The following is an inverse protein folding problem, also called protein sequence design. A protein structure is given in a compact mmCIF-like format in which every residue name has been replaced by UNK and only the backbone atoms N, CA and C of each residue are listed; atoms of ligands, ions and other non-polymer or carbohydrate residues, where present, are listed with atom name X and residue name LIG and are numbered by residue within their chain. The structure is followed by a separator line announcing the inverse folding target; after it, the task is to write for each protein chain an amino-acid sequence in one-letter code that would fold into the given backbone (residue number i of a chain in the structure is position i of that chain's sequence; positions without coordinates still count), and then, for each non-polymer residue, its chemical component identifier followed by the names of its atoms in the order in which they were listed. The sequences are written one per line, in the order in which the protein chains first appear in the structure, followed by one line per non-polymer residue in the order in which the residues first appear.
data_IF_752636693481
#
_entry.id   IF_752636693481
#
_cell.length_a   1.000
_cell.length_b   1.000
_cell.length_c   1.000
_cell.angle_alpha   90.00
_cell.angle_beta   90.00
_cell.angle_gamma   90.00
#
_symmetry.space_group_name_H-M   'P 1'
#
loop_
_entity.id
_entity.type
_entity.pdbx_description
1 polymer ?
#
# COMPACT_ATOMS: atom_id res chain seq x y z
N UNK A 1 25.74 -56.37 -35.50
CA UNK A 1 25.86 -55.11 -34.37
C UNK A 1 25.52 -53.96 -34.58
N UNK A 2 24.43 -53.23 -33.77
CA UNK A 2 24.42 -51.78 -33.82
C UNK A 2 25.20 -51.05 -33.35
N UNK A 3 25.90 -50.25 -34.06
CA UNK A 3 27.15 -49.75 -33.72
C UNK A 3 26.59 -48.10 -33.06
N UNK A 4 26.45 -48.24 -31.75
CA UNK A 4 26.16 -46.71 -30.79
C UNK A 4 26.76 -45.85 -31.15
N UNK A 5 27.01 -44.59 -31.79
CA UNK A 5 26.93 -43.45 -31.63
C UNK A 5 26.92 -42.53 -30.60
N UNK A 6 28.50 -42.63 -30.03
CA UNK A 6 28.90 -41.81 -28.67
C UNK A 6 28.27 -40.40 -28.44
N UNK A 7 28.06 -39.93 -27.68
CA UNK A 7 27.60 -38.37 -27.42
C UNK A 7 28.87 -37.64 -27.42
N UNK A 8 29.35 -36.57 -27.89
CA UNK A 8 30.47 -36.01 -27.89
C UNK A 8 30.68 -35.03 -26.73
N UNK A 9 31.55 -34.97 -25.76
CA UNK A 9 31.81 -33.79 -24.68
C UNK A 9 31.19 -32.30 -25.54
N UNK A 10 31.93 -32.41 -26.76
CA UNK A 10 31.89 -30.97 -27.01
C UNK A 10 30.09 -30.77 -27.81
N UNK A 11 29.48 -31.78 -27.56
CA UNK A 11 27.86 -31.54 -28.43
C UNK A 11 27.11 -31.54 -27.23
N UNK A 12 27.36 -32.11 -25.52
CA UNK A 12 26.54 -32.09 -24.50
C UNK A 12 27.19 -30.31 -24.09
N UNK A 13 28.72 -29.84 -24.17
CA UNK A 13 29.27 -28.58 -23.78
C UNK A 13 28.12 -27.29 -24.28
N UNK A 14 27.72 -27.50 -25.57
CA UNK A 14 27.45 -26.21 -26.50
C UNK A 14 25.91 -26.30 -25.95
N UNK A 15 25.37 -27.47 -25.40
CA UNK A 15 24.26 -27.61 -25.40
C UNK A 15 23.76 -26.78 -23.97
N UNK A 16 24.46 -27.33 -22.90
CA UNK A 16 24.22 -26.78 -21.98
C UNK A 16 25.06 -25.07 -21.48
N UNK A 17 25.80 -24.59 -23.15
CA UNK A 17 26.05 -23.32 -22.88
C UNK A 17 24.48 -22.53 -23.47
N UNK A 18 23.99 -23.07 -24.43
CA UNK A 18 22.51 -22.20 -24.96
C UNK A 18 21.80 -22.62 -23.77
N UNK A 19 21.51 -23.76 -23.14
CA UNK A 19 20.34 -23.43 -21.79
C UNK A 19 20.73 -22.21 -20.87
N UNK A 20 22.29 -22.18 -20.65
CA UNK A 20 22.37 -21.47 -19.30
C UNK A 20 22.49 -20.08 -19.82
N UNK A 21 22.60 -19.51 -21.17
CA UNK A 21 22.29 -18.51 -21.71
C UNK A 21 20.72 -17.76 -22.07
N UNK A 22 19.74 -19.14 -22.33
CA UNK A 22 18.13 -18.66 -22.77
C UNK A 22 17.82 -18.35 -20.88
N UNK A 23 18.57 -19.37 -19.88
CA UNK A 23 17.84 -19.22 -18.76
C UNK A 23 18.35 -17.98 -17.86
N UNK A 24 19.75 -17.84 -18.33
CA UNK A 24 19.99 -15.77 -17.42
C UNK A 24 18.99 -15.14 -17.94
N UNK A 25 18.40 -15.04 -19.12
CA UNK A 25 18.04 -14.09 -19.93
C UNK A 25 16.39 -13.92 -19.07
N UNK A 26 16.07 -15.12 -19.53
CA UNK A 26 14.44 -15.94 -19.01
C UNK A 26 13.97 -15.38 -17.28
N UNK A 27 14.95 -15.78 -16.15
CA UNK A 27 14.48 -15.57 -14.94
C UNK A 27 14.28 -14.08 -14.69
N UNK A 28 14.84 -13.21 -14.89
CA UNK A 28 14.64 -11.96 -14.52
C UNK A 28 13.26 -10.98 -15.53
N UNK A 29 13.42 -12.15 -16.45
CA UNK A 29 11.85 -11.53 -17.23
C UNK A 29 10.77 -12.10 -16.76
N UNK A 30 10.68 -13.52 -16.21
CA UNK A 30 9.89 -13.94 -15.81
C UNK A 30 9.43 -13.83 -14.09
N UNK A 31 10.56 -13.28 -13.25
CA UNK A 31 10.68 -13.02 -12.13
C UNK A 31 9.85 -11.19 -11.82
N UNK A 32 9.93 -10.50 -12.86
CA UNK A 32 8.99 -9.38 -13.08
C UNK A 32 7.67 -9.87 -13.72
N UNK A 33 7.06 -10.75 -14.31
CA UNK A 33 6.07 -10.45 -14.92
C UNK A 33 5.50 -11.41 -14.08
N UNK A 34 6.18 -12.47 -13.23
CA UNK A 34 5.25 -12.51 -11.83
C UNK A 34 4.96 -11.92 -10.98
N UNK A 35 6.07 -10.57 -10.44
CA UNK A 35 5.19 -9.59 -9.51
C UNK A 35 4.48 -8.56 -10.41
N UNK A 36 4.27 -8.14 -11.39
CA UNK A 36 3.18 -7.75 -11.81
C UNK A 36 2.06 -8.54 -11.94
N UNK A 37 2.17 -10.30 -12.36
CA UNK A 37 0.82 -10.86 -11.65
C UNK A 37 0.37 -10.53 -10.85
N UNK A 38 1.39 -10.61 -9.45
CA UNK A 38 0.96 -10.59 -7.75
C UNK A 38 0.11 -8.93 -7.48
N UNK A 39 1.34 -7.67 -8.31
CA UNK A 39 0.47 -6.28 -8.41
C UNK A 39 -0.97 -6.36 -8.74
N UNK A 40 -1.15 -7.05 -9.82
CA UNK A 40 -2.38 -7.10 -10.68
C UNK A 40 -3.44 -7.85 -9.12
N UNK A 41 -2.95 -9.15 -8.86
CA UNK A 41 -3.71 -9.46 -7.56
C UNK A 41 -4.14 -8.48 -6.41
N UNK A 42 -3.35 -8.26 -5.95
CA UNK A 42 -3.26 -6.96 -5.03
C UNK A 42 -4.01 -5.44 -4.96
N UNK A 43 -3.65 -5.19 -6.90
CA UNK A 43 -4.69 -4.18 -7.40
C UNK A 43 -6.56 -4.73 -6.94
N UNK A 44 -6.65 -5.91 -7.33
CA UNK A 44 -7.92 -6.63 -7.14
C UNK A 44 -8.22 -6.86 -5.69
N UNK A 45 -7.87 -6.82 -4.88
CA UNK A 45 -8.10 -6.80 -3.50
C UNK A 45 -8.59 -5.60 -3.34
N UNK A 46 -7.92 -4.23 -3.73
CA UNK A 46 -8.14 -2.94 -2.73
C UNK A 46 -9.88 -2.73 -3.84
N UNK A 47 -10.14 -3.24 -4.74
CA UNK A 47 -11.21 -3.12 -5.78
C UNK A 47 -12.29 -3.65 -4.56
N UNK A 48 -12.26 -5.06 -4.44
CA UNK A 48 -13.04 -5.44 -3.43
C UNK A 48 -13.16 -4.72 -1.99
N UNK A 49 -12.63 -4.53 -1.39
CA UNK A 49 -12.51 -3.38 0.08
C UNK A 49 -13.21 -1.95 -0.67
N UNK A 50 -12.92 -1.60 -1.53
CA UNK A 50 -13.47 -0.36 -2.44
C UNK A 50 -15.17 -1.14 -2.25
N UNK A 51 -15.82 -2.00 -2.91
CA UNK A 51 -17.23 -2.19 -2.93
C UNK A 51 -17.39 -2.67 -1.41
N UNK A 52 -16.87 -3.26 -0.26
CA UNK A 52 -17.11 -2.86 1.04
C UNK A 52 -17.37 -2.09 1.69
N UNK A 53 -16.17 -0.91 1.65
CA UNK A 53 -16.05 0.36 1.30
C UNK A 53 -17.66 1.21 1.64
N UNK A 54 -17.91 0.80 -0.12
CA UNK A 54 -18.91 1.34 -0.21
C UNK A 54 -20.87 0.69 0.01
N UNK A 55 -20.59 -0.51 0.02
CA UNK A 55 -21.53 -0.39 0.94
C UNK A 55 -21.79 -0.50 2.00
N UNK A 56 -20.73 -0.12 3.07
CA UNK A 56 -20.73 -0.30 4.42
C UNK A 56 -21.58 1.71 4.32
N UNK A 57 -20.63 2.53 3.33
CA UNK A 57 -21.41 3.48 3.93
C UNK A 57 -22.56 3.99 2.83
N UNK A 58 -22.98 3.30 2.32
CA UNK A 58 -24.98 3.05 2.14
C UNK A 58 -25.62 3.02 3.25
N UNK A 59 -25.09 2.12 3.69
CA UNK A 59 -25.63 1.87 5.08
C UNK A 59 -25.58 2.59 6.27
N UNK A 60 -24.33 3.34 5.90
CA UNK A 60 -23.61 4.05 7.63
C UNK A 60 -23.74 5.96 6.78
N UNK A 61 -25.29 6.25 6.20
CA UNK A 61 -25.20 8.19 6.14
C UNK A 61 -23.66 8.75 5.44
N UNK A 62 -23.54 7.84 4.31
CA UNK A 62 -22.37 7.87 3.35
C UNK A 62 -21.04 8.16 4.07
N UNK A 63 -20.56 7.70 5.44
CA UNK A 63 -19.21 8.13 6.02
C UNK A 63 -18.90 6.74 5.89
N UNK A 64 -17.43 6.86 5.62
CA UNK A 64 -16.14 5.80 5.94
C UNK A 64 -16.33 5.58 7.76
N UNK A 65 -15.66 4.16 7.83
CA UNK A 65 -15.96 3.32 9.26
C UNK A 65 -14.94 4.36 9.93
N UNK A 66 -15.25 4.27 11.22
CA UNK A 66 -13.98 4.10 12.35
C UNK A 66 -12.61 3.18 11.90
N UNK A 67 -11.50 4.12 12.02
CA UNK A 67 -9.84 3.54 11.82
C UNK A 67 -9.76 2.21 12.74
N UNK A 68 -10.64 1.94 14.37
CA UNK A 68 -10.09 1.07 15.41
C UNK A 68 -11.73 1.55 16.09
N UNK A 69 -11.96 0.88 17.03
CA UNK A 69 -13.14 1.07 18.23
C UNK A 69 -12.47 0.95 19.50
N UNK A 70 -13.28 1.30 20.90
CA UNK A 70 -12.49 1.03 22.13
C UNK A 70 -12.75 -0.32 22.22
N UNK A 71 -13.82 -1.37 21.44
CA UNK A 71 -14.02 -2.35 21.97
C UNK A 71 -13.13 -3.53 21.02
N UNK A 72 -11.81 -2.75 20.50
CA UNK A 72 -11.40 -3.39 19.91
C UNK A 72 -10.90 -4.04 18.00
N UNK A 73 -12.46 -3.76 17.81
CA UNK A 73 -12.75 -3.89 16.29
C UNK A 73 -11.90 -3.03 15.31
N UNK A 74 -11.28 -2.92 14.11
CA UNK A 74 -10.46 -2.28 13.45
C UNK A 74 -11.72 -1.86 12.03
N UNK A 75 -11.35 -1.35 11.53
CA UNK A 75 -12.06 -0.79 10.05
C UNK A 75 -12.78 -2.04 8.88
N UNK A 76 -10.79 -2.76 9.37
CA UNK A 76 -11.31 -4.08 8.37
C UNK A 76 -12.29 -5.38 8.88
N UNK A 77 -12.61 -5.25 9.95
CA UNK A 77 -13.07 -5.91 10.49
C UNK A 77 -14.81 -5.50 10.62
N UNK A 78 -15.11 -4.49 10.68
CA UNK A 78 -16.26 -3.36 10.55
C UNK A 78 -16.77 -3.55 9.10
N UNK A 79 -16.10 -3.67 7.89
CA UNK A 79 -16.33 -3.98 6.90
C UNK A 79 -16.53 -5.62 6.34
N UNK A 80 -16.13 -6.29 7.23
CA UNK A 80 -16.28 -7.76 7.48
C UNK A 80 -17.58 -8.32 6.97
N UNK A 81 -18.74 -7.72 7.07
CA UNK A 81 -19.81 -8.42 6.91
C UNK A 81 -20.41 -7.95 5.47
N UNK A 82 -19.50 -7.06 4.64
CA UNK A 82 -19.65 -6.72 3.02
C UNK A 82 -18.93 -7.33 2.19
N UNK A 83 -17.86 -7.78 2.71
CA UNK A 83 -16.58 -8.41 1.95
C UNK A 83 -16.25 -10.15 2.02
N UNK A 84 -16.55 -10.47 3.47
CA UNK A 84 -16.96 -12.18 3.57
C UNK A 84 -15.44 -12.80 3.85
N UNK A 85 -14.48 -11.87 3.25
CA UNK A 85 -13.10 -12.54 3.24
C UNK A 85 -12.16 -12.10 4.01
N UNK A 86 -11.83 -12.49 4.84
CA UNK A 86 -10.23 -12.09 5.91
C UNK A 86 -9.00 -12.45 4.83
N UNK A 87 -9.01 -13.35 3.80
CA UNK A 87 -8.01 -13.99 3.07
C UNK A 87 -7.95 -12.54 2.07
N UNK A 88 -8.42 -10.97 1.42
CA UNK A 88 -8.48 -10.48 1.27
C UNK A 88 -7.47 -9.32 1.30
N UNK A 89 -7.47 -9.52 3.00
CA UNK A 89 -6.11 -8.67 3.77
C UNK A 89 -4.81 -8.54 3.76
N UNK A 90 -4.70 -9.79 2.73
CA UNK A 90 -3.03 -10.30 2.61
C UNK A 90 -2.64 -10.17 1.19
N UNK A 91 -1.38 -9.28 1.22
CA UNK A 91 -0.63 -9.08 -0.17
C UNK A 91 0.27 -9.92 -0.08
N UNK A 92 -0.01 -10.54 -1.37
CA UNK A 92 1.02 -11.83 -1.87
C UNK A 92 2.44 -11.46 -2.40
N UNK A 93 2.69 -10.61 -2.28
CA UNK A 93 4.16 -9.38 -2.39
C UNK A 93 5.00 -9.19 -1.23
N UNK A 94 4.08 -9.24 -0.17
CA UNK A 94 4.40 -8.50 0.91
C UNK A 94 4.59 -9.69 2.27
N UNK A 95 6.05 -9.98 2.25
CA UNK A 95 6.62 -10.71 3.36
C UNK A 95 6.50 -10.82 4.75
N UNK A 96 5.81 -9.93 4.83
CA UNK A 96 5.83 -9.50 6.42
C UNK A 96 4.17 -10.24 6.92
N UNK A 97 4.67 -11.04 8.34
CA UNK A 97 3.34 -11.65 7.95
C UNK A 97 2.85 -11.00 9.68
N UNK A 98 1.75 -9.76 9.43
CA UNK A 98 1.56 -8.73 10.28
C UNK A 98 -0.27 -8.93 10.48
N UNK A 99 -0.74 -9.84 11.17
CA UNK A 99 -2.31 -9.42 11.75
C UNK A 99 -2.15 -7.93 12.21
N UNK A 100 -3.23 -7.20 11.98
CA UNK A 100 -3.83 -6.01 12.79
C UNK A 100 -3.79 -6.47 13.78
N UNK A 101 -3.39 -4.83 14.72
CA UNK A 101 -2.77 -5.38 16.48
C UNK A 101 -4.51 -5.24 17.52
N UNK A 102 -4.13 -5.50 18.54
CA UNK A 102 -4.92 -5.20 19.67
C UNK A 102 -6.80 -5.42 19.85
N UNK A 103 -7.22 -6.40 19.82
CA UNK A 103 -8.35 -6.88 19.68
C UNK A 103 -9.46 -7.65 18.82
N UNK A 104 -10.33 -8.86 19.31
CA UNK A 104 -11.01 -9.66 18.97
C UNK A 104 -10.93 -10.74 17.57
N UNK A 105 -9.68 -10.47 17.15
CA UNK A 105 -9.19 -10.96 15.40
C UNK A 105 -8.13 -10.89 15.28
N UNK A 106 -7.09 -11.54 15.75
CA UNK A 106 -5.67 -11.90 15.30
C UNK A 106 -5.64 -12.76 13.80
N UNK A 107 -6.42 -12.48 12.94
CA UNK A 107 -6.36 -12.87 11.79
C UNK A 107 -6.33 -12.09 10.54
N UNK A 108 -6.73 -10.96 10.82
CA UNK A 108 -6.93 -10.08 9.80
C UNK A 108 -5.15 -9.39 9.38
N UNK A 109 -5.08 -9.25 8.48
CA UNK A 109 -3.65 -9.24 7.88
C UNK A 109 -3.93 -7.15 7.80
N UNK A 110 -2.58 -6.81 8.14
CA UNK A 110 -2.28 -5.26 7.96
C UNK A 110 -1.57 -4.99 6.68
N UNK A 111 -1.76 -5.82 5.54
CA UNK A 111 -1.07 -5.51 4.51
C UNK A 111 -1.91 -4.37 3.93
N UNK A 112 -2.87 -4.00 4.15
CA UNK A 112 -3.98 -2.62 3.34
C UNK A 112 -4.40 -1.96 4.43
N UNK A 113 -3.82 -0.95 4.36
CA UNK A 113 -4.02 0.18 5.50
C UNK A 113 -5.30 1.47 5.35
N UNK A 114 -5.85 1.61 6.23
CA UNK A 114 -6.79 3.11 5.64
C UNK A 114 -6.27 4.44 6.05
N UNK A 115 -6.71 5.20 5.40
CA UNK A 115 -5.79 6.47 5.36
C UNK A 115 -6.49 7.18 6.60
N UNK A 116 -5.61 7.87 7.88
CA UNK A 116 -6.30 7.71 9.32
C UNK A 116 -5.75 9.21 9.45
N UNK A 117 -6.49 9.87 10.48
CA UNK A 117 -6.10 11.67 11.07
C UNK A 117 -6.16 11.47 12.50
N UNK A 118 -5.55 12.21 13.21
CA UNK A 118 -5.33 12.95 14.36
C UNK A 118 -5.98 14.05 14.40
N UNK A 119 -7.49 14.33 14.96
CA UNK A 119 -8.22 15.36 15.02
C UNK A 119 -8.93 16.13 13.70
N UNK A 120 -9.55 14.81 12.90
CA UNK A 120 -10.41 15.13 12.31
C UNK A 120 -10.14 16.04 10.67
N UNK A 121 -9.15 16.15 10.30
CA UNK A 121 -9.14 17.09 9.51
C UNK A 121 -8.19 16.49 8.09
N UNK A 122 -7.88 15.29 8.06
CA UNK A 122 -6.99 14.93 6.40
C UNK A 122 -6.85 13.86 6.29
N UNK A 123 -7.81 12.75 6.40
CA UNK A 123 -8.00 11.38 6.23
C UNK A 123 -9.13 11.02 6.26
N UNK A 124 -8.99 9.10 5.46
CA UNK A 124 -10.38 8.79 5.18
C UNK A 124 -10.95 8.06 6.29
N UNK A 125 -10.35 7.49 6.81
CA UNK A 125 -11.32 6.61 8.26
C UNK A 125 -11.25 7.87 9.63
N UNK A 126 -12.39 7.67 10.18
CA UNK A 126 -12.77 8.74 11.86
C UNK A 126 -11.57 7.89 12.90
N UNK A 127 -11.87 8.45 13.84
CA UNK A 127 -10.76 8.33 15.21
C UNK A 127 -11.90 7.48 16.47
N UNK A 128 -10.68 6.17 17.15
CA UNK A 128 -11.60 5.85 17.65
C UNK A 128 -13.42 5.48 17.29
N UNK A 129 -14.15 5.90 18.32
CA UNK A 129 -15.92 4.95 17.72
C UNK A 129 -16.27 6.38 17.25
N UNK A 130 -15.63 7.46 16.55
CA UNK A 130 -15.88 8.18 15.65
C UNK A 130 -15.86 7.68 13.98
N UNK A 131 -17.00 7.99 12.86
CA UNK A 131 -16.90 7.54 11.76
C UNK A 131 -15.94 8.64 10.77
N UNK A 132 -15.39 8.18 9.95
CA UNK A 132 -14.98 9.16 9.05
C UNK A 132 -15.81 10.47 8.40
N UNK A 133 -15.04 11.25 7.33
CA UNK A 133 -15.69 12.35 7.05
C UNK A 133 -16.71 11.72 5.71
N UNK A 134 -18.05 12.21 5.98
CA UNK A 134 -18.76 12.17 4.77
C UNK A 134 -17.97 12.45 3.52
N UNK A 135 -18.27 10.81 2.42
CA UNK A 135 -18.28 11.15 0.85
C UNK A 135 -18.35 12.40 0.11
N UNK A 136 -19.58 13.34 0.77
CA UNK A 136 -19.42 14.42 0.26
C UNK A 136 -18.74 15.81 0.61
N UNK A 137 -18.25 15.63 1.26
CA UNK A 137 -17.17 16.26 2.01
C UNK A 137 -15.49 16.36 0.98
N UNK A 138 -15.75 15.78 0.49
CA UNK A 138 -13.99 14.99 -0.34
C UNK A 138 -14.04 16.19 -1.38
N UNK A 139 -13.29 16.68 -1.61
CA UNK A 139 -13.06 18.09 -2.98
C UNK A 139 -12.40 17.10 -3.91
N UNK A 140 -11.68 15.96 -3.92
CA UNK A 140 -11.10 15.59 -5.41
C UNK A 140 -11.59 14.10 -4.91
N UNK A 141 -12.23 12.92 -4.94
CA UNK A 141 -12.47 11.68 -4.94
C UNK A 141 -11.65 10.87 -5.73
N UNK A 142 -11.57 11.41 -6.84
CA UNK A 142 -10.16 10.32 -7.80
C UNK A 142 -9.00 10.93 -7.74
N UNK A 143 -8.87 12.02 -6.53
CA UNK A 143 -7.26 12.18 -6.10
C UNK A 143 -7.20 12.23 -4.71
N UNK A 144 -8.01 11.61 -3.61
CA UNK A 144 -8.24 11.38 -2.20
C UNK A 144 -7.72 9.80 -2.47
N UNK A 145 -7.08 9.08 -1.41
CA UNK A 145 -6.41 8.19 -1.19
C UNK A 145 -7.10 7.57 0.26
N UNK A 146 -8.19 6.79 -0.07
CA UNK A 146 -8.47 6.25 0.85
C UNK A 146 -7.98 4.34 1.47
N UNK A 147 -7.44 3.79 0.87
CA UNK A 147 -6.77 2.47 2.02
C UNK A 147 -5.30 2.50 0.50
N UNK A 148 -4.23 2.27 0.84
CA UNK A 148 -3.08 1.87 0.05
C UNK A 148 -2.43 0.40 1.11
N UNK A 149 -1.83 0.07 0.25
CA UNK A 149 -0.54 -1.02 0.58
C UNK A 149 0.56 -0.86 1.93
N UNK A 150 0.13 -1.03 2.83
CA UNK A 150 1.32 -1.02 4.01
C UNK A 150 2.27 -1.85 4.03
N UNK A 151 3.33 -1.38 4.17
CA UNK A 151 4.44 -2.18 5.43
C UNK A 151 4.08 -2.48 6.58
N UNK A 152 3.35 -3.47 6.81
CA UNK A 152 2.97 -4.45 8.31
C UNK A 152 3.69 -3.80 9.00
N UNK A 153 4.88 -3.89 9.20
CA UNK A 153 6.34 -3.22 10.55
C UNK A 153 5.59 -2.15 11.05
N UNK A 154 5.17 -1.63 10.35
CA UNK A 154 5.02 0.28 11.31
C UNK A 154 3.17 0.61 10.46
N UNK A 155 2.63 -0.24 10.08
CA UNK A 155 1.06 -0.12 9.68
C UNK A 155 0.30 -0.22 11.06
N UNK A 156 0.54 0.09 12.10
CA UNK A 156 -0.26 0.07 13.36
C UNK A 156 -1.41 -0.07 13.60
N UNK A 157 -2.36 -1.03 13.52
CA UNK A 157 -3.88 -0.88 13.75
C UNK A 157 -4.34 -1.23 12.26
N UNK A 158 -3.62 -1.24 11.06
CA UNK A 158 -4.51 -1.55 9.95
C UNK A 158 -4.75 0.23 9.28
N UNK A 159 -3.66 0.92 10.24
CA UNK A 159 -4.28 2.70 9.63
C UNK A 159 -2.64 3.27 9.26
N UNK A 160 -2.97 3.82 8.05
CA UNK A 160 -1.54 4.81 7.26
C UNK A 160 -1.45 5.97 7.59
N UNK A 161 -0.66 6.64 7.95
CA UNK A 161 -1.30 8.40 8.60
C UNK A 161 0.41 8.95 7.71
N UNK A 162 0.38 9.49 6.72
CA UNK A 162 1.15 10.16 5.99
C UNK A 162 1.33 11.71 6.44
N UNK A 163 1.89 12.20 7.89
CA UNK A 163 1.65 13.68 8.17
C UNK A 163 2.87 14.22 8.68
N UNK A 164 3.65 15.48 9.39
CA UNK A 164 4.39 15.97 9.42
C UNK A 164 4.11 16.22 11.35
N UNK A 165 3.22 15.21 12.10
CA UNK A 165 3.25 15.75 13.39
C UNK A 165 4.30 15.04 14.12
N UNK A 166 5.27 15.83 15.49
CA UNK A 166 6.02 15.24 16.59
C UNK A 166 6.08 13.96 17.01
N UNK A 167 4.21 13.53 16.84
CA UNK A 167 4.56 11.96 17.41
C UNK A 167 4.88 10.93 16.34
N UNK A 168 5.22 11.87 15.34
CA UNK A 168 5.43 10.49 14.28
C UNK A 168 6.68 11.64 12.96
N UNK A 169 7.33 10.90 12.75
CA UNK A 169 8.84 11.25 12.20
C UNK A 169 8.19 11.79 10.78
N UNK A 170 7.86 12.87 10.52
CA UNK A 170 7.65 13.10 8.77
C UNK A 170 6.84 12.35 8.24
N UNK A 171 6.33 12.75 6.99
CA UNK A 171 5.53 11.63 6.24
C UNK A 171 6.48 10.38 6.13
N UNK A 172 6.02 9.50 7.00
CA UNK A 172 7.04 8.01 7.16
C UNK A 172 6.47 7.18 5.97
N UNK A 173 6.64 7.53 4.43
CA UNK A 173 6.40 6.95 3.48
C UNK A 173 7.20 5.07 3.98
N UNK A 174 8.21 5.23 5.04
CA UNK A 174 8.78 4.06 5.20
C UNK A 174 7.44 2.97 5.76
N UNK A 175 5.71 3.35 5.87
CA UNK A 175 5.15 2.59 6.24
C UNK A 175 4.43 2.31 4.91
N UNK A 176 4.41 2.69 3.42
CA UNK A 176 4.02 2.07 2.50
C UNK A 176 4.51 0.92 2.06
N UNK A 177 3.76 0.11 1.58
CA UNK A 177 4.43 -1.42 0.57
C UNK A 177 5.00 -0.76 -0.90
N UNK A 178 5.91 -0.88 -0.86
CA UNK A 178 6.65 -0.04 -2.48
C UNK A 178 7.39 -1.61 -3.35
N UNK A 179 6.95 -2.53 -2.66
CA UNK A 179 7.90 -3.81 -2.97
C UNK A 179 7.32 -4.58 -4.85
N UNK A 180 5.74 -3.58 -5.39
CA UNK A 180 5.39 -3.55 -7.00
C UNK A 180 6.58 -3.15 -7.65
N UNK A 181 7.74 -3.52 -7.18
CA UNK A 181 8.80 -2.97 -8.79
C UNK A 181 8.92 -1.13 -7.81
N UNK A 182 9.24 -0.60 -6.75
CA UNK A 182 9.14 0.98 -6.06
C UNK A 182 7.64 1.26 -6.50
N UNK A 183 6.68 0.46 -6.74
CA UNK A 183 4.75 1.04 -6.74
C UNK A 183 4.83 0.79 -5.68
N UNK A 184 3.45 0.76 -5.10
CA UNK A 184 2.10 1.06 -4.30
C UNK A 184 0.43 1.39 -5.08
N UNK A 185 -0.30 0.45 -5.11
CA UNK A 185 -1.20 0.54 -4.99
C UNK A 185 -2.09 1.58 -4.47
N UNK A 186 -3.02 2.10 -4.80
CA UNK A 186 -3.68 2.99 -3.75
C UNK A 186 -5.15 2.81 -4.11
N UNK A 187 -5.88 2.70 -3.48
CA UNK A 187 -6.93 3.01 -3.72
C UNK A 187 -7.90 4.42 -3.14
N UNK A 188 -8.21 4.79 -4.16
CA UNK A 188 -9.42 6.43 -4.31
C UNK A 188 -10.64 6.23 -3.38
N UNK A 189 -10.75 7.54 -3.47
CA UNK A 189 -12.33 7.41 -2.40
C UNK A 189 -13.40 7.44 -3.84
N UNK A 190 -13.18 7.39 -4.68
CA UNK A 190 -14.37 7.28 -5.54
C UNK A 190 -14.45 5.31 -5.99
N UNK A 191 -13.56 4.98 -5.54
CA UNK A 191 -13.21 2.86 -5.94
C UNK A 191 -12.49 3.12 -6.43
N UNK A 192 -11.91 3.79 -7.19
CA UNK A 192 -10.46 3.16 -8.07
C UNK A 192 -9.26 2.92 -7.74
N UNK A 193 -8.69 1.99 -8.27
CA UNK A 193 -6.99 1.75 -7.73
C UNK A 193 -6.05 1.94 -9.11
N UNK A 194 -4.79 2.48 -8.47
CA UNK A 194 -3.75 3.16 -9.12
C UNK A 194 -2.37 2.75 -8.37
N UNK A 195 -1.80 2.29 -9.08
CA UNK A 195 -0.52 1.95 -8.96
C UNK A 195 0.22 3.57 -9.07
N UNK A 196 1.16 3.76 -7.98
CA UNK A 196 1.97 5.05 -8.42
C UNK A 196 2.90 4.69 -7.42
N UNK A 197 4.21 5.55 -7.75
CA UNK A 197 5.53 5.46 -6.82
C UNK A 197 4.85 6.20 -5.77
N UNK A 198 5.46 6.22 -4.46
CA UNK A 198 4.82 6.89 -3.23
C UNK A 198 5.27 8.37 -3.26
N UNK A 199 5.98 8.94 -3.16
CA UNK A 199 6.18 10.46 -3.49
C UNK A 199 5.52 10.97 -5.10
N UNK A 200 4.66 10.16 -5.78
CA UNK A 200 3.73 10.93 -6.47
C UNK A 200 2.30 11.12 -6.15
N UNK A 201 2.28 10.81 -4.95
CA UNK A 201 1.38 10.91 -3.98
C UNK A 201 1.03 12.16 -3.40
N UNK A 202 2.10 12.90 -3.07
CA UNK A 202 2.71 14.19 -2.04
C UNK A 202 3.06 15.55 -2.79
N UNK A 203 2.20 16.04 -2.89
CA UNK A 203 2.43 17.64 -3.08
C UNK A 203 3.55 18.12 -3.25
N UNK A 204 3.87 18.64 -4.49
CA UNK A 204 5.77 19.39 -4.61
C UNK A 204 6.24 19.87 -3.24
N UNK A 205 5.21 20.73 -2.69
CA UNK A 205 5.33 21.82 -1.78
C UNK A 205 5.54 21.01 -0.76
N UNK A 206 5.56 19.77 -0.57
CA UNK A 206 5.59 19.34 0.50
C UNK A 206 6.51 17.64 -0.01
N UNK A 207 7.83 18.24 -1.12
CA UNK A 207 8.63 17.20 -1.32
C UNK A 207 8.08 15.80 -2.26
N UNK A 208 6.83 16.09 -2.77
CA UNK A 208 6.60 14.91 -3.75
C UNK A 208 6.56 15.70 -5.61
N UNK A 209 5.67 14.65 -6.05
CA UNK A 209 5.85 15.48 -7.73
C UNK A 209 4.61 15.68 -8.15
N UNK A 210 3.50 15.18 -7.07
CA UNK A 210 1.76 15.22 -7.20
C UNK A 210 1.36 17.10 -7.28
N UNK A 211 0.64 17.11 -8.34
CA UNK A 211 -0.17 18.81 -8.19
C UNK A 211 -1.24 18.86 -7.17
N UNK A 212 -1.69 18.12 -6.26
CA UNK A 212 -2.31 18.20 -4.92
C UNK A 212 -2.02 17.16 -3.87
N UNK A 213 -2.22 17.33 -2.88
CA UNK A 213 -1.83 16.19 -1.74
C UNK A 213 -2.74 15.20 -1.68
N UNK A 214 -2.21 13.67 -2.30
CA UNK A 214 -3.58 12.68 -2.43
C UNK A 214 -4.04 12.86 -0.81
N UNK A 215 -3.44 12.67 0.07
CA UNK A 215 -3.75 12.04 1.71
C UNK A 215 -4.56 13.12 2.79
N UNK A 216 -4.54 14.51 1.85
CA UNK A 216 -5.54 14.70 2.38
C UNK A 216 -7.23 15.20 1.64
N UNK A 217 -8.14 15.21 2.40
CA UNK A 217 -9.39 15.58 2.16
C UNK A 217 -9.53 16.79 1.13
N UNK A 218 -8.94 17.56 1.69
CA UNK A 218 -9.04 19.15 1.10
C UNK A 218 -7.81 19.30 -0.12
N UNK A 219 -7.10 18.35 -0.25
CA UNK A 219 -5.97 18.39 -1.17
C UNK A 219 -5.09 19.35 -1.16
N UNK A 220 -4.62 20.00 0.13
CA UNK A 220 -3.93 21.07 0.97
C UNK A 220 -2.51 20.42 1.04
N UNK A 221 -0.94 21.15 0.54
CA UNK A 221 -0.38 20.32 1.13
C UNK A 221 -0.01 20.45 2.52
N UNK A 222 0.73 19.46 3.04
CA UNK A 222 1.59 19.75 4.28
C UNK A 222 1.91 21.12 4.76
N UNK A 223 1.14 21.60 5.60
CA UNK A 223 2.10 23.14 5.65
C UNK A 223 2.25 23.43 6.87
N UNK A 224 3.70 23.83 7.20
CA UNK A 224 4.27 24.41 8.53
C UNK A 224 3.69 24.39 9.25
N UNK A 225 2.85 25.67 9.45
CA UNK A 225 1.54 25.69 10.73
C UNK A 225 0.97 24.62 11.88
N UNK A 226 1.27 23.39 11.19
CA UNK A 226 1.18 22.06 12.10
C UNK A 226 2.55 21.11 12.39
N UNK A 227 3.97 21.78 11.65
CA UNK A 227 4.84 21.04 11.90
C UNK A 227 5.87 21.67 12.80
N UNK A 228 6.57 21.31 13.96
CA UNK A 228 6.82 21.62 14.54
C UNK A 228 8.46 21.43 13.71
N UNK A 229 9.68 22.61 13.91
CA UNK A 229 10.76 23.25 12.86
C UNK A 229 11.55 22.05 12.45
N UNK A 230 11.38 20.20 12.94
CA UNK A 230 11.91 19.36 12.72
C UNK A 230 12.04 18.69 11.12
N UNK A 231 10.74 18.61 10.60
CA UNK A 231 10.37 17.08 9.97
C UNK A 231 11.03 17.22 8.20
N UNK A 232 11.48 18.77 7.71
CA UNK A 232 11.83 18.94 6.36
C UNK A 232 12.80 18.21 6.29
N UNK A 233 13.83 17.83 7.43
CA UNK A 233 15.32 16.97 7.23
C UNK A 233 14.88 15.37 6.82
N UNK A 234 13.93 14.83 7.13
CA UNK A 234 13.40 13.28 7.61
C UNK A 234 12.98 13.26 5.84
N UNK A 235 12.35 14.27 5.31
CA UNK A 235 11.77 13.81 3.94
C UNK A 235 12.91 13.35 2.85
N UNK A 236 13.75 13.84 3.17
CA UNK A 236 15.30 13.57 2.51
C UNK A 236 15.82 12.20 2.36
N UNK A 237 16.03 12.39 3.59
CA UNK A 237 16.32 10.79 4.38
C UNK A 237 15.20 9.52 3.83
N UNK A 238 13.92 9.53 4.26
CA UNK A 238 12.85 8.67 3.58
C UNK A 238 13.01 8.67 2.37
N UNK A 239 13.48 9.51 1.26
CA UNK A 239 13.18 9.56 -0.25
C UNK A 239 14.55 8.68 -0.71
N UNK A 240 15.56 8.75 0.36
CA UNK A 240 16.82 8.09 0.29
C UNK A 240 16.58 6.85 0.95
N UNK A 241 16.08 6.09 1.83
CA UNK A 241 15.99 4.78 2.61
C UNK A 241 14.94 4.25 1.76
N UNK A 242 13.74 4.97 1.01
CA UNK A 242 12.87 4.14 0.03
C UNK A 242 13.32 3.91 -0.91
N UNK A 243 14.36 4.48 -1.60
CA UNK A 243 15.17 4.47 -2.94
C UNK A 243 15.91 3.01 -2.49
N UNK A 244 16.41 2.98 -1.64
CA UNK A 244 17.45 2.42 -1.05
C UNK A 244 16.88 0.47 -0.83
N UNK A 245 15.52 0.68 -0.44
CA UNK A 245 14.36 -0.28 -0.61
C UNK A 245 14.11 -1.41 -1.91
N UNK A 246 14.02 0.15 -2.07
CA UNK A 246 13.51 -0.30 -4.22
C UNK A 246 14.89 -1.09 -4.44
N UNK A 247 16.40 -0.63 -4.61
CA UNK A 247 17.46 -1.18 -5.35
C UNK A 247 18.10 -2.65 -4.35
N UNK A 248 17.48 -2.97 -3.25
CA UNK A 248 17.47 -4.24 -2.64
C UNK A 248 17.00 -5.93 -3.09
N UNK A 249 15.79 -5.01 -4.18
CA UNK A 249 15.17 -6.09 -4.95
C UNK A 249 15.59 -6.60 -6.22
N UNK A 250 17.13 -5.98 -6.66
CA UNK A 250 17.29 -6.01 -8.00
C UNK A 250 18.91 -7.53 -7.47
#
# INVERSE_FOLDING_TARGET
MKRNTGFTLIELLVVIAIIAILAAILFPVFAKAREKARQASCASNEKQIALGLLQYAQDNEETNPPIYTDSGGCWQYIIDPYVKSTGLYKCPSNPNPNPSYRGANANISADYAGNWTYYGLYGAFGYNNAVGPSLAKMDAPAQFITVAESNASNGQNGQITIDRTDRAPGPSMNVLYAGHTGQTNYLFADGHVKSLRPFATIDASAGGTASVNYWRIDGKPFTDSMADSGGLNELTAAKAELNSAVNTFH
#
